data_IF_465686519404
#
_entry.id   IF_465686519404
#
_cell.length_a   1.000
_cell.length_b   1.000
_cell.length_c   1.000
_cell.angle_alpha   90.00
_cell.angle_beta   90.00
_cell.angle_gamma   90.00
#
_symmetry.space_group_name_H-M   'P 1'
#
loop_
_entity.id
_entity.type
_entity.pdbx_description
1 polymer ?
#
# COMPACT_ATOMS: atom_id res chain seq x y z
N UNK A 1 -3.88 89.15 10.25
CA UNK A 1 -4.44 87.96 10.83
C UNK A 1 -3.71 86.63 10.33
N UNK A 2 -3.72 85.94 11.72
CA UNK A 2 -3.15 84.65 10.89
C UNK A 2 -3.52 83.82 10.43
N UNK A 3 -2.86 83.23 9.46
CA UNK A 3 -3.61 82.03 8.68
C UNK A 3 -4.51 80.98 9.53
N UNK A 4 -3.67 80.31 10.36
CA UNK A 4 -4.89 79.34 11.74
C UNK A 4 -5.95 79.77 11.57
N UNK A 5 -6.43 81.13 12.32
CA UNK A 5 -7.74 81.66 12.35
C UNK A 5 -8.60 81.70 10.99
N UNK A 6 -8.03 82.04 9.67
CA UNK A 6 -8.78 81.72 9.06
C UNK A 6 -8.74 80.15 8.54
N UNK A 7 -8.09 79.19 8.40
CA UNK A 7 -8.51 78.14 8.21
C UNK A 7 -10.00 77.66 9.41
N UNK A 8 -9.35 77.88 10.65
CA UNK A 8 -10.71 77.82 11.30
C UNK A 8 -12.10 78.11 11.38
N UNK A 9 -11.86 79.65 10.99
CA UNK A 9 -13.11 80.10 10.37
C UNK A 9 -13.96 79.52 9.56
N UNK A 10 -13.09 78.87 8.20
CA UNK A 10 -13.67 78.20 7.42
C UNK A 10 -13.88 76.75 7.34
N UNK A 11 -13.31 75.98 8.61
CA UNK A 11 -14.03 75.12 8.83
C UNK A 11 -15.19 75.23 9.54
N UNK A 12 -15.38 75.71 10.24
CA UNK A 12 -16.68 76.31 11.20
C UNK A 12 -17.89 76.91 10.41
N UNK A 13 -17.63 77.45 9.14
CA UNK A 13 -18.20 78.32 8.19
C UNK A 13 -18.73 77.17 7.40
N UNK A 14 -17.90 76.15 6.71
CA UNK A 14 -18.83 74.84 6.20
C UNK A 14 -18.88 73.56 6.74
N UNK A 15 -19.43 74.10 8.07
CA UNK A 15 -19.22 72.79 9.09
C UNK A 15 -20.08 71.43 8.85
N UNK A 16 -21.13 72.06 7.74
CA UNK A 16 -21.64 70.90 7.44
C UNK A 16 -21.46 69.73 6.19
N UNK A 17 -20.64 70.56 5.66
CA UNK A 17 -19.84 69.58 4.71
C UNK A 17 -18.70 69.11 4.93
N UNK A 18 -17.92 70.14 6.35
CA UNK A 18 -16.54 69.30 7.17
C UNK A 18 -17.04 67.87 7.24
N UNK A 19 -17.95 67.94 8.25
CA UNK A 19 -18.87 66.83 8.96
C UNK A 19 -18.78 65.72 7.87
N UNK A 20 -19.64 65.39 6.84
CA UNK A 20 -19.78 64.43 6.02
C UNK A 20 -18.11 64.43 5.32
N UNK A 21 -17.26 64.96 5.23
CA UNK A 21 -16.01 64.75 4.97
C UNK A 21 -15.40 63.26 5.83
N UNK A 22 -15.30 64.12 7.27
CA UNK A 22 -15.14 63.17 8.61
C UNK A 22 -15.64 62.46 8.33
N UNK A 23 -17.07 61.92 8.24
CA UNK A 23 -17.79 60.66 8.20
C UNK A 23 -17.45 59.89 6.68
N UNK A 24 -17.24 59.90 5.97
CA UNK A 24 -16.74 59.33 4.84
C UNK A 24 -15.73 58.64 5.43
N UNK A 25 -14.47 59.63 5.11
CA UNK A 25 -12.92 59.25 5.80
C UNK A 25 -12.96 58.38 6.92
N UNK A 26 -13.75 58.60 7.79
CA UNK A 26 -13.94 57.82 9.32
C UNK A 26 -14.35 56.58 8.96
N UNK A 27 -15.68 56.11 7.54
CA UNK A 27 -16.41 54.98 7.26
C UNK A 27 -15.23 53.91 6.57
N UNK A 28 -14.50 54.90 5.80
CA UNK A 28 -13.47 54.31 4.33
C UNK A 28 -12.00 53.61 5.45
N UNK A 29 -12.11 54.44 6.50
CA UNK A 29 -10.43 54.15 7.28
C UNK A 29 -11.11 52.56 7.88
N UNK A 30 -12.43 52.65 8.77
CA UNK A 30 -12.79 51.57 9.35
C UNK A 30 -12.83 50.52 8.68
N UNK A 31 -13.56 50.67 7.58
CA UNK A 31 -13.66 49.50 6.63
C UNK A 31 -12.38 48.71 5.81
N UNK A 32 -11.37 49.87 5.99
CA UNK A 32 -10.11 49.44 5.58
C UNK A 32 -9.37 48.70 7.03
N UNK A 33 -9.69 49.26 8.40
CA UNK A 33 -9.12 48.71 8.88
C UNK A 33 -10.06 47.36 9.30
N UNK A 34 -10.98 47.15 9.37
CA UNK A 34 -11.59 46.29 9.61
C UNK A 34 -11.51 45.03 9.12
N UNK A 35 -11.23 44.69 7.48
CA UNK A 35 -10.62 44.20 6.25
C UNK A 35 -9.31 43.83 7.05
N UNK A 36 -8.35 44.73 7.00
CA UNK A 36 -6.67 44.55 7.87
C UNK A 36 -7.34 43.28 8.57
N UNK A 37 -7.64 43.91 9.92
CA UNK A 37 -7.76 42.69 11.26
C UNK A 37 -8.58 41.67 11.18
N UNK A 38 -9.57 41.47 10.02
CA UNK A 38 -9.82 40.21 9.97
C UNK A 38 -8.92 39.15 8.84
N UNK A 39 -8.21 40.15 7.95
CA UNK A 39 -7.40 38.97 7.15
C UNK A 39 -6.15 38.75 7.98
N UNK A 40 -5.58 39.61 8.77
CA UNK A 40 -4.58 38.91 10.15
C UNK A 40 -5.13 38.21 10.69
N UNK A 41 -6.49 37.94 11.58
CA UNK A 41 -6.94 36.96 12.37
C UNK A 41 -7.02 35.99 11.58
N UNK A 42 -7.45 35.87 10.73
CA UNK A 42 -7.68 34.49 9.39
C UNK A 42 -6.42 33.88 9.17
N UNK A 43 -5.39 34.54 9.04
CA UNK A 43 -3.85 34.47 8.29
C UNK A 43 -2.96 33.59 9.82
N UNK A 44 -3.23 34.29 10.82
CA UNK A 44 -2.62 33.74 12.13
C UNK A 44 -3.55 32.44 12.67
N UNK A 45 -4.83 32.55 12.46
CA UNK A 45 -5.76 31.30 13.09
C UNK A 45 -5.34 29.93 11.65
N UNK A 46 -5.10 30.42 10.54
CA UNK A 46 -4.82 28.88 9.28
C UNK A 46 -3.09 28.57 9.91
N UNK A 47 -2.40 29.59 10.38
CA UNK A 47 -0.85 29.18 10.39
C UNK A 47 -0.99 28.54 11.38
N UNK A 48 -1.78 28.91 13.05
CA UNK A 48 -1.67 28.07 14.19
C UNK A 48 -2.12 26.45 13.53
N UNK A 49 -3.57 26.71 13.04
CA UNK A 49 -3.93 24.94 12.63
C UNK A 49 -2.92 24.30 11.87
N UNK A 50 -2.26 24.91 11.23
CA UNK A 50 -1.02 24.30 10.14
C UNK A 50 -0.17 23.31 11.24
N UNK A 51 0.44 24.52 12.21
CA UNK A 51 1.70 23.92 13.67
C UNK A 51 0.89 22.76 14.31
N UNK A 52 -0.42 23.27 14.82
CA UNK A 52 -0.92 22.17 15.61
C UNK A 52 -1.24 20.52 14.67
N UNK A 53 -1.56 21.03 12.94
CA UNK A 53 -1.59 19.92 12.41
C UNK A 53 -0.61 19.01 11.92
N UNK A 54 0.50 19.74 12.04
CA UNK A 54 1.43 19.05 11.36
C UNK A 54 3.04 18.79 12.08
N UNK A 55 2.68 19.45 13.39
CA UNK A 55 4.11 19.43 14.65
C UNK A 55 5.05 20.08 13.50
N UNK A 56 6.00 19.61 13.22
CA UNK A 56 7.90 19.73 12.80
C UNK A 56 7.97 19.43 11.39
N UNK A 57 6.63 18.66 10.61
CA UNK A 57 6.71 17.64 9.36
C UNK A 57 6.58 19.01 8.45
N UNK A 58 7.66 19.00 7.71
CA UNK A 58 7.72 19.47 6.44
C UNK A 58 7.16 19.10 5.28
N UNK A 59 7.81 17.91 5.04
CA UNK A 59 7.28 16.85 4.15
C UNK A 59 7.00 15.38 4.13
N UNK A 60 6.30 14.85 3.75
CA UNK A 60 5.81 13.54 3.85
C UNK A 60 5.98 13.04 2.54
N UNK A 61 6.77 11.41 3.10
CA UNK A 61 6.59 10.56 1.99
C UNK A 61 5.36 9.48 1.92
N UNK A 62 4.49 9.21 1.10
CA UNK A 62 3.78 7.84 1.03
C UNK A 62 4.35 7.05 -0.39
N UNK A 63 3.93 5.44 0.35
CA UNK A 63 3.93 4.89 -1.12
C UNK A 63 3.11 4.04 -1.53
N UNK A 64 1.92 5.38 -1.84
CA UNK A 64 0.67 4.40 -2.38
C UNK A 64 -0.07 3.36 -1.53
N UNK A 65 -0.40 2.31 -2.21
CA UNK A 65 -0.91 0.77 -1.47
C UNK A 65 0.45 0.02 -0.87
N UNK A 66 1.63 0.65 -1.00
CA UNK A 66 2.60 0.06 -0.06
C UNK A 66 2.78 0.07 0.82
N UNK A 67 3.63 -1.07 1.58
CA UNK A 67 4.28 -0.61 2.75
C UNK A 67 5.61 -1.20 2.67
N UNK A 68 6.90 -0.39 3.04
CA UNK A 68 8.14 -0.27 3.43
C UNK A 68 8.44 -0.53 4.78
N UNK A 69 9.54 -0.87 5.23
CA UNK A 69 10.50 -1.15 6.32
C UNK A 69 10.29 0.14 7.08
N UNK A 70 10.02 0.08 8.52
CA UNK A 70 10.49 1.17 9.68
C UNK A 70 11.55 1.24 9.49
N UNK A 71 12.89 1.10 9.06
CA UNK A 71 14.61 0.90 9.09
C UNK A 71 14.91 2.39 8.42
N UNK A 72 13.79 2.09 6.67
CA UNK A 72 14.51 3.30 5.90
C UNK A 72 14.28 4.77 6.56
N UNK A 73 13.29 5.03 7.43
CA UNK A 73 13.47 6.39 8.22
C UNK A 73 14.55 6.58 9.10
N UNK A 74 15.66 5.64 9.46
CA UNK A 74 16.80 5.10 10.47
C UNK A 74 17.60 5.67 9.30
N UNK A 75 17.77 4.82 8.56
CA UNK A 75 18.75 4.72 6.98
C UNK A 75 19.19 6.34 6.28
N UNK A 76 18.00 6.88 5.95
CA UNK A 76 17.34 8.42 5.92
C UNK A 76 18.14 9.53 6.73
N UNK A 77 17.72 9.58 8.45
CA UNK A 77 18.51 10.59 9.00
C UNK A 77 20.08 9.72 9.33
N UNK A 78 20.35 8.77 9.59
CA UNK A 78 21.85 8.75 9.97
C UNK A 78 22.94 9.98 8.69
N UNK A 79 22.02 9.41 7.14
CA UNK A 79 22.85 9.45 6.00
C UNK A 79 22.49 11.00 5.94
N UNK A 80 21.82 11.88 5.64
CA UNK A 80 21.41 13.17 5.92
C UNK A 80 21.48 13.73 6.47
N UNK A 81 21.40 13.49 8.14
CA UNK A 81 20.90 14.37 9.37
C UNK A 81 20.00 15.26 9.30
N UNK A 82 18.64 14.76 8.85
CA UNK A 82 17.44 15.52 8.69
C UNK A 82 16.60 14.29 9.51
N UNK A 83 16.14 14.99 10.13
CA UNK A 83 14.80 13.93 11.19
C UNK A 83 13.94 13.72 10.23
N UNK A 84 13.50 12.43 10.32
CA UNK A 84 12.93 11.57 9.49
C UNK A 84 11.82 10.61 10.86
N UNK A 85 10.29 10.29 10.49
CA UNK A 85 9.93 8.95 10.99
C UNK A 85 9.00 8.08 10.60
N UNK A 86 8.85 6.69 10.74
CA UNK A 86 8.61 5.76 10.02
C UNK A 86 7.07 5.76 10.90
N UNK A 87 6.25 6.10 9.96
CA UNK A 87 4.36 5.51 10.86
C UNK A 87 3.72 4.31 9.83
N UNK A 88 2.58 3.78 10.93
CA UNK A 88 1.81 3.10 9.95
C UNK A 88 0.81 3.82 10.21
N UNK A 89 0.24 4.16 9.14
CA UNK A 89 -1.31 4.82 9.16
C UNK A 89 -2.06 3.88 8.66
N UNK A 90 -3.31 3.80 9.31
CA UNK A 90 -4.83 2.74 9.08
C UNK A 90 -5.48 3.50 9.65
N UNK A 91 -7.06 3.17 9.14
CA UNK A 91 -8.13 3.61 9.35
C UNK A 91 -8.95 2.68 10.58
N UNK A 92 -9.61 3.15 11.26
CA UNK A 92 -10.48 2.72 11.86
C UNK A 92 -11.68 3.39 12.83
N UNK A 93 -12.54 2.64 13.80
CA UNK A 93 -13.30 3.01 14.56
C UNK A 93 -13.74 2.08 15.83
N UNK A 94 -14.08 2.95 16.45
CA UNK A 94 -14.03 2.31 18.64
C UNK A 94 -15.55 1.92 18.74
N UNK A 95 -15.78 1.36 19.72
CA UNK A 95 -16.59 0.30 20.08
C UNK A 95 -16.48 0.83 21.60
N UNK A 96 -17.55 1.60 22.18
CA UNK A 96 -17.27 1.86 23.64
C UNK A 96 -18.89 1.15 24.52
N UNK A 97 -18.77 0.67 25.75
CA UNK A 97 -19.49 0.75 26.74
C UNK A 97 -20.57 -0.69 26.62
N UNK A 98 -19.70 -1.53 25.81
CA UNK A 98 -20.21 -2.83 25.22
C UNK A 98 -20.87 -2.88 23.72
N UNK A 99 -20.86 -1.77 22.94
CA UNK A 99 -21.29 -1.49 21.46
C UNK A 99 -22.66 -0.26 21.85
N UNK A 100 -22.62 0.07 22.85
CA UNK A 100 -23.65 1.34 23.17
C UNK A 100 -23.79 2.67 22.18
N UNK A 101 -22.06 2.94 22.49
CA UNK A 101 -21.63 4.25 21.73
C UNK A 101 -20.48 3.38 20.51
N UNK A 102 -20.28 3.90 19.19
CA UNK A 102 -19.40 3.62 18.22
C UNK A 102 -18.63 4.89 17.32
N UNK A 103 -17.76 5.34 17.38
CA UNK A 103 -17.33 6.54 16.75
C UNK A 103 -16.82 6.03 15.86
N UNK A 104 -17.09 6.00 14.49
CA UNK A 104 -16.70 6.12 13.36
C UNK A 104 -15.39 7.10 12.66
N UNK A 105 -14.98 6.34 11.85
CA UNK A 105 -14.07 7.64 10.96
C UNK A 105 -12.66 8.15 11.55
N UNK A 106 -11.97 7.30 12.23
CA UNK A 106 -10.52 7.58 13.45
C UNK A 106 -9.65 7.39 12.85
N UNK A 107 -8.46 8.27 12.42
CA UNK A 107 -7.29 8.29 11.78
C UNK A 107 -6.32 7.45 13.04
N UNK A 108 -5.68 6.04 12.80
CA UNK A 108 -5.12 5.54 13.69
C UNK A 108 -3.83 5.85 13.14
N UNK A 109 -2.17 5.67 14.28
CA UNK A 109 -1.38 6.24 13.64
C UNK A 109 -0.28 5.08 14.50
N UNK A 110 0.19 4.29 14.04
CA UNK A 110 0.93 3.99 14.81
C UNK A 110 2.87 4.43 14.90
N UNK A 111 2.97 4.53 15.71
CA UNK A 111 4.54 6.01 16.23
C UNK A 111 5.53 5.06 16.97
N UNK A 112 6.72 5.56 16.67
CA UNK A 112 7.61 5.09 17.68
C UNK A 112 8.26 6.05 18.42
N UNK A 113 9.26 6.34 18.81
CA UNK A 113 10.10 7.34 19.42
C UNK A 113 10.44 8.16 18.79
N UNK A 114 10.48 7.99 17.70
CA UNK A 114 10.91 9.12 16.62
C UNK A 114 9.99 10.20 16.50
N UNK A 115 8.41 9.75 16.37
CA UNK A 115 7.61 11.09 16.15
C UNK A 115 7.78 11.86 17.37
N UNK A 116 8.02 11.82 17.95
CA UNK A 116 8.20 12.89 19.74
C UNK A 116 8.92 13.95 18.86
N UNK A 117 9.77 13.59 17.50
CA UNK A 117 10.62 14.44 17.04
C UNK A 117 9.82 15.88 16.31
N UNK A 118 8.90 15.15 16.01
CA UNK A 118 8.47 15.84 14.78
C UNK A 118 6.71 16.37 16.21
N UNK A 119 6.56 16.05 17.40
CA UNK A 119 5.48 16.57 18.23
C UNK A 119 6.34 17.72 19.00
N UNK A 120 5.27 18.44 19.56
CA UNK A 120 5.68 19.47 20.72
C UNK A 120 5.62 18.78 22.06
N UNK A 121 5.06 18.17 22.05
CA UNK A 121 5.43 17.42 23.30
C UNK A 121 5.73 15.77 23.51
N UNK A 122 7.16 15.37 23.20
CA UNK A 122 7.20 14.42 22.93
C UNK A 122 7.02 13.42 23.82
N UNK A 123 6.95 13.13 25.42
CA UNK A 123 7.00 12.55 26.16
C UNK A 123 5.58 12.41 26.67
N UNK A 124 4.49 12.76 25.74
CA UNK A 124 2.95 12.32 25.30
C UNK A 124 2.61 11.18 24.47
N UNK A 125 3.39 10.75 24.24
CA UNK A 125 3.82 10.34 22.46
C UNK A 125 4.65 8.50 23.08
N UNK A 126 5.32 8.48 24.00
CA UNK A 126 5.79 7.10 24.67
C UNK A 126 4.63 6.32 25.10
N UNK A 127 4.20 5.97 24.20
CA UNK A 127 3.34 4.05 24.42
C UNK A 127 3.84 2.82 24.55
N UNK A 128 3.40 2.00 25.45
CA UNK A 128 3.91 0.67 25.73
C UNK A 128 2.65 0.14 25.04
N UNK A 129 2.76 -1.44 24.81
CA UNK A 129 1.67 -2.23 24.52
C UNK A 129 0.48 -1.67 23.90
N UNK A 130 -0.62 -1.95 24.82
CA UNK A 130 -2.07 -1.46 23.97
C UNK A 130 -2.39 -0.19 24.63
N UNK A 131 -1.49 1.11 25.09
CA UNK A 131 -1.60 2.03 25.35
C UNK A 131 -2.07 3.13 24.48
N UNK A 132 -2.69 3.33 24.31
CA UNK A 132 -3.12 4.64 23.32
C UNK A 132 -3.12 6.11 23.80
N UNK A 133 -3.22 7.09 22.64
CA UNK A 133 -2.86 8.14 23.39
C UNK A 133 -3.95 8.63 21.96
N UNK A 134 -5.68 9.61 22.67
CA UNK A 134 -6.31 9.81 21.92
C UNK A 134 -6.05 11.74 21.84
N UNK A 135 -6.93 12.41 20.86
CA UNK A 135 -7.33 14.04 20.97
C UNK A 135 -8.39 13.91 21.46
N UNK A 136 -8.03 15.05 21.98
CA UNK A 136 -9.13 15.86 22.75
C UNK A 136 -10.76 15.72 22.07
N UNK A 137 -10.84 15.68 20.82
CA UNK A 137 -11.94 15.52 19.82
C UNK A 137 -12.25 14.34 20.12
N UNK A 138 -11.60 13.11 19.80
CA UNK A 138 -12.04 11.85 20.17
C UNK A 138 -12.70 11.82 21.93
N UNK A 139 -11.95 12.08 22.44
CA UNK A 139 -12.45 12.08 23.78
C UNK A 139 -13.67 12.90 24.38
N UNK A 140 -13.88 14.30 23.64
CA UNK A 140 -14.67 14.91 23.93
C UNK A 140 -16.41 14.13 23.20
N UNK A 141 -15.73 13.48 21.86
CA UNK A 141 -17.35 12.51 21.26
C UNK A 141 -17.72 11.35 21.98
N UNK A 142 -16.48 10.79 23.03
CA UNK A 142 -16.50 9.36 23.15
C UNK A 142 -16.77 9.58 25.00
N UNK A 143 -16.74 10.66 25.48
CA UNK A 143 -16.47 10.54 26.98
C UNK A 143 -15.58 9.87 27.31
N UNK A 144 -14.62 8.94 27.12
CA UNK A 144 -13.09 8.37 27.14
C UNK A 144 -12.18 9.32 28.11
N UNK A 145 -11.93 9.02 29.32
CA UNK A 145 -10.72 9.47 30.10
C UNK A 145 -9.77 8.42 30.27
N UNK A 146 -8.55 9.59 30.86
CA UNK A 146 -7.40 8.45 30.99
C UNK A 146 -7.64 7.38 31.75
N UNK A 147 -7.09 6.16 31.65
CA UNK A 147 -7.18 5.21 32.13
C UNK A 147 -8.74 3.90 31.76
N UNK A 148 -9.25 4.61 31.10
CA UNK A 148 -10.56 4.10 30.66
C UNK A 148 -9.89 3.01 29.50
N UNK A 149 -10.65 2.16 29.35
CA UNK A 149 -10.49 1.05 28.20
C UNK A 149 -11.67 0.85 27.00
N UNK A 150 -11.07 1.05 25.95
CA UNK A 150 -12.09 0.74 24.78
C UNK A 150 -11.77 -0.25 24.03
N UNK A 151 -12.76 -0.75 22.92
CA UNK A 151 -12.35 -2.08 21.78
C UNK A 151 -12.04 -0.68 20.01
N UNK A 152 -10.54 -0.80 19.82
CA UNK A 152 -10.59 -0.85 18.51
C UNK A 152 -10.59 -1.37 17.88
N UNK A 153 -11.18 -0.74 16.59
CA UNK A 153 -11.09 -1.66 15.26
C UNK A 153 -10.57 -1.09 14.16
N UNK A 154 -9.74 -1.75 14.10
CA UNK A 154 -8.49 -1.21 12.53
C UNK A 154 -8.48 -2.02 11.02
N UNK A 155 -8.34 -1.30 10.58
CA UNK A 155 -8.68 -1.87 8.88
C UNK A 155 -7.35 -2.75 8.84
N UNK A 156 -6.99 -4.22 8.63
CA UNK A 156 -6.10 -4.44 8.39
C UNK A 156 -5.19 -3.72 7.01
N UNK A 157 -4.14 -4.27 7.53
CA UNK A 157 -3.45 -4.04 6.15
C UNK A 157 -2.40 -5.01 5.84
N UNK A 158 -2.34 -4.96 4.56
CA UNK A 158 -1.25 -5.97 3.95
C UNK A 158 -0.29 -5.47 3.07
N UNK A 159 0.52 -6.59 2.87
CA UNK A 159 1.95 -6.18 1.58
C UNK A 159 1.44 -6.73 0.56
N UNK A 160 0.78 -7.30 0.23
CA UNK A 160 -0.34 -7.30 -1.56
C UNK A 160 -1.33 -6.55 -1.26
N UNK A 161 -1.88 -6.08 -2.87
CA UNK A 161 -2.78 -4.66 -2.77
C UNK A 161 -4.30 -5.62 -2.47
N UNK A 162 -5.28 -4.93 -2.01
CA UNK A 162 -6.15 -5.36 -1.61
C UNK A 162 -7.19 -5.32 -3.45
N UNK A 163 -7.90 -6.24 -3.35
CA UNK A 163 -8.57 -7.10 -4.14
C UNK A 163 -7.30 -7.67 -5.20
N UNK A 164 -6.39 -8.65 -4.44
CA UNK A 164 -5.12 -9.34 -5.15
C UNK A 164 -5.93 -10.43 -5.57
N UNK A 165 -6.21 -11.32 -6.69
CA UNK A 165 -6.51 -12.70 -7.09
C UNK A 165 -5.76 -13.96 -6.13
N UNK A 166 -6.85 -14.71 -6.07
CA UNK A 166 -6.11 -15.69 -4.67
C UNK A 166 -5.89 -15.33 -3.56
N UNK A 167 -5.64 -14.61 -3.33
CA UNK A 167 -5.23 -14.11 -1.74
C UNK A 167 -6.65 -13.89 -0.87
N UNK A 168 -6.84 -14.90 -0.17
CA UNK A 168 -7.31 -14.57 0.88
C UNK A 168 -7.85 -13.54 1.97
N UNK A 169 -8.37 -12.87 2.79
CA UNK A 169 -8.95 -11.79 3.10
C UNK A 169 -9.42 -12.50 4.33
N UNK A 170 -9.08 -12.79 5.54
CA UNK A 170 -10.02 -13.59 6.38
C UNK A 170 -10.56 -12.57 7.35
N UNK A 171 -9.91 -11.18 7.22
CA UNK A 171 -10.03 -9.98 8.54
C UNK A 171 -10.03 -8.95 7.48
N UNK A 172 -11.20 -8.37 7.06
CA UNK A 172 -10.80 -6.63 6.79
C UNK A 172 -10.62 -6.24 7.87
N UNK A 173 -11.00 -5.95 8.75
CA UNK A 173 -10.56 -4.96 10.77
C UNK A 173 -9.90 -6.28 11.59
N UNK A 174 -9.20 -5.98 12.44
CA UNK A 174 -8.62 -6.10 13.35
C UNK A 174 -9.47 -5.69 14.87
N UNK A 175 -9.59 -6.52 15.49
CA UNK A 175 -10.37 -5.69 16.93
C UNK A 175 -9.48 -6.22 18.34
N UNK A 176 -9.15 -5.37 18.86
CA UNK A 176 -8.10 -5.36 20.16
C UNK A 176 -8.32 -3.97 21.01
N UNK A 177 -8.71 -4.92 22.41
CA UNK A 177 -8.78 -3.69 23.66
C UNK A 177 -7.38 -2.93 24.12
N UNK A 178 -7.92 -1.72 23.97
CA UNK A 178 -6.85 -0.84 24.30
C UNK A 178 -7.24 0.45 25.89
N UNK A 179 -6.30 0.90 26.41
CA UNK A 179 -6.17 1.97 27.52
C UNK A 179 -5.65 3.42 26.75
N UNK A 180 -6.58 4.07 27.16
CA UNK A 180 -5.90 5.53 27.15
C UNK A 180 -4.82 5.69 27.96
N UNK A 181 -3.76 5.88 28.06
CA UNK A 181 -2.89 6.27 28.53
C UNK A 181 -3.05 7.95 28.69
N UNK A 182 -2.86 8.83 27.74
CA UNK A 182 -2.87 10.34 27.06
C UNK A 182 -4.36 10.83 26.81
N UNK A 183 -4.93 12.13 26.75
CA UNK A 183 -5.51 12.56 26.18
C UNK A 183 -4.89 13.97 25.65
N UNK A 184 -4.87 14.07 24.12
CA UNK A 184 -3.45 14.97 23.43
C UNK A 184 -4.44 16.67 23.24
N UNK A 185 -3.96 17.53 23.87
CA UNK A 185 -4.39 18.98 23.10
C UNK A 185 -4.21 19.24 21.74
N UNK A 186 -4.72 20.36 20.94
CA UNK A 186 -4.06 20.57 19.81
C UNK A 186 -2.62 20.94 19.94
N UNK A 187 -2.34 22.02 20.74
CA UNK A 187 -0.90 22.00 20.91
C UNK A 187 0.20 21.10 21.08
N UNK A 188 -0.08 20.15 22.30
CA UNK A 188 0.44 18.93 21.73
C UNK A 188 0.64 17.99 20.25
N UNK A 189 0.24 18.83 19.40
CA UNK A 189 -0.02 17.77 17.92
C UNK A 189 -1.10 17.08 18.32
N UNK A 190 -1.83 16.56 18.91
CA UNK A 190 -3.14 15.99 19.02
C UNK A 190 -3.67 15.98 18.25
N UNK A 191 -4.08 16.82 17.20
CA UNK A 191 -4.58 16.94 15.92
C UNK A 191 -4.11 16.70 14.84
N UNK A 192 -2.95 15.44 14.42
CA UNK A 192 -1.85 15.49 13.62
C UNK A 192 -2.95 14.95 12.26
N UNK A 193 -2.62 15.65 11.50
CA UNK A 193 -3.43 15.25 9.92
C UNK A 193 -2.40 15.62 8.83
N UNK A 194 -2.45 14.77 7.93
CA UNK A 194 -2.05 15.55 6.91
C UNK A 194 -2.50 15.64 5.70
N UNK A 195 -3.75 15.70 5.54
CA UNK A 195 -4.87 16.14 5.17
C UNK A 195 -5.09 17.68 5.36
N UNK A 196 -5.65 18.49 4.26
CA UNK A 196 -5.63 19.80 3.95
C UNK A 196 -7.41 20.17 4.35
N UNK A 197 -7.55 19.66 5.24
CA UNK A 197 -8.94 19.86 6.05
C UNK A 197 -8.82 20.84 7.98
N UNK A 198 -10.32 21.46 7.75
CA UNK A 198 -9.96 22.21 9.11
C UNK A 198 -10.91 21.73 10.26
N UNK A 199 -11.81 20.67 10.05
CA UNK A 199 -12.34 19.85 11.05
C UNK A 199 -11.22 18.88 11.50
N UNK A 200 -11.33 18.98 13.28
CA UNK A 200 -10.49 18.57 13.91
C UNK A 200 -10.75 16.65 13.81
N UNK A 201 -9.55 15.91 13.51
CA UNK A 201 -9.43 14.75 13.36
C UNK A 201 -9.66 14.07 14.39
N UNK A 202 -9.96 12.73 13.88
CA UNK A 202 -10.53 11.55 15.56
C UNK A 202 -9.17 10.57 15.49
N UNK A 203 -7.95 11.32 16.40
CA UNK A 203 -6.89 10.64 16.17
C UNK A 203 -6.66 9.58 17.40
N UNK A 204 -6.24 8.76 16.93
CA UNK A 204 -5.07 7.02 18.06
C UNK A 204 -3.93 6.99 17.44
N UNK A 205 -3.23 7.44 18.29
CA UNK A 205 -1.64 7.00 18.32
C UNK A 205 -1.68 6.33 19.42
N UNK A 206 -0.79 4.96 19.14
CA UNK A 206 0.24 3.73 19.49
C UNK A 206 1.00 3.29 19.04
N UNK A 207 1.79 1.92 19.80
CA UNK A 207 2.96 1.55 19.46
C UNK A 207 2.83 1.07 18.27
N UNK A 208 3.90 1.71 17.42
CA UNK A 208 4.11 0.68 16.16
C UNK A 208 4.54 -0.38 16.09
N UNK A 209 5.11 -1.00 16.78
CA UNK A 209 5.52 -2.36 17.04
C UNK A 209 4.47 -3.15 17.10
N UNK A 210 3.93 -2.67 18.33
CA UNK A 210 2.68 -3.56 18.74
C UNK A 210 1.51 -3.48 17.58
N UNK A 211 1.24 -2.59 16.94
CA UNK A 211 0.27 -2.46 15.98
C UNK A 211 1.00 -3.59 14.60
N UNK A 212 2.22 -3.66 14.07
CA UNK A 212 2.88 -4.61 13.33
C UNK A 212 2.39 -5.82 13.61
N UNK A 213 2.84 -5.79 14.90
CA UNK A 213 2.91 -7.26 15.59
C UNK A 213 0.51 -7.93 15.45
N UNK A 214 0.51 -6.91 15.80
CA UNK A 214 -0.93 -7.39 15.65
C UNK A 214 -1.49 -7.40 13.94
N UNK A 215 -0.54 -6.96 13.37
CA UNK A 215 -1.24 -7.03 12.14
C UNK A 215 -0.62 -7.99 11.11
N UNK A 216 0.20 -9.03 11.67
CA UNK A 216 1.09 -9.89 11.39
C UNK A 216 2.24 -9.08 9.95
N UNK A 217 2.53 -7.74 10.32
CA UNK A 217 3.61 -7.18 9.48
C UNK A 217 4.78 -7.24 9.97
N UNK A 218 5.72 -7.10 9.13
CA UNK A 218 7.33 -7.57 9.44
C UNK A 218 8.04 -5.80 9.65
N UNK A 219 7.64 -5.19 10.73
CA UNK A 219 8.46 -4.09 11.15
C UNK A 219 8.20 -3.25 9.59
N UNK A 220 6.66 -2.97 9.30
CA UNK A 220 6.72 -2.11 8.29
C UNK A 220 5.53 -0.89 8.54
N UNK A 221 6.03 0.08 7.71
CA UNK A 221 5.20 1.73 7.57
C UNK A 221 4.91 1.86 6.21
N UNK A 222 4.05 3.09 6.14
CA UNK A 222 3.26 3.85 5.13
C UNK A 222 3.53 5.05 4.55
N UNK A 223 4.08 5.35 6.21
CA UNK A 223 3.95 6.97 5.91
C UNK A 223 5.34 7.35 6.37
N UNK A 224 6.21 8.23 5.65
CA UNK A 224 7.10 8.60 5.75
C UNK A 224 7.44 10.15 6.73
N UNK A 225 7.41 10.43 7.85
CA UNK A 225 7.80 12.18 7.91
C UNK A 225 9.15 12.77 7.93
N UNK A 226 9.24 14.07 6.87
CA UNK A 226 10.42 14.23 6.90
C UNK A 226 10.20 15.91 8.24
N UNK A 227 11.36 16.49 8.79
CA UNK A 227 11.75 17.57 9.31
C UNK A 227 12.13 18.81 8.08
N UNK A 228 12.00 20.04 8.58
CA UNK A 228 12.60 21.01 7.60
C UNK A 228 13.85 20.79 7.68
N UNK A 229 14.66 21.45 6.47
CA UNK A 229 15.72 20.93 5.57
C UNK A 229 16.32 20.73 4.47
N UNK A 230 15.29 20.61 3.62
CA UNK A 230 15.54 19.46 2.40
C UNK A 230 14.41 20.10 1.28
N UNK A 231 15.37 19.91 0.00
CA UNK A 231 14.34 19.91 -0.68
C UNK A 231 13.43 18.09 -1.96
N UNK A 232 12.54 18.86 -2.53
CA UNK A 232 11.56 17.17 -2.94
C UNK A 232 12.94 16.53 -4.13
N UNK A 233 13.95 17.51 -4.18
CA UNK A 233 14.66 16.67 -5.71
C UNK A 233 15.40 16.14 -4.36
N UNK A 234 16.20 16.54 -3.30
CA UNK A 234 17.36 15.66 -2.44
C UNK A 234 16.41 14.84 -1.71
N UNK A 235 15.26 14.43 -1.69
CA UNK A 235 14.55 13.26 -0.80
C UNK A 235 14.58 12.40 -1.68
N UNK A 236 14.17 12.86 -2.77
CA UNK A 236 13.67 11.53 -4.10
C UNK A 236 15.14 10.95 -4.22
N UNK A 237 16.22 11.33 -4.14
CA UNK A 237 17.83 10.84 -4.10
C UNK A 237 17.87 10.54 -3.52
N UNK A 238 17.41 10.75 -1.62
CA UNK A 238 18.00 10.21 -0.67
C UNK A 238 17.02 8.68 -0.42
N UNK A 239 15.75 8.55 -0.87
CA UNK A 239 14.93 7.79 -0.85
C UNK A 239 15.25 6.58 -1.93
N UNK A 240 16.12 7.23 -3.09
CA UNK A 240 16.69 6.17 -3.67
C UNK A 240 18.13 5.39 -3.62
N UNK A 241 18.73 6.12 -2.19
CA UNK A 241 20.50 6.12 -2.00
C UNK A 241 19.91 4.74 -0.84
N UNK A 242 18.95 5.05 -0.40
CA UNK A 242 18.61 4.02 1.01
C UNK A 242 17.51 2.94 0.66
N UNK A 243 16.61 3.02 0.19
CA UNK A 243 16.15 1.90 -0.19
C UNK A 243 16.36 0.45 -0.37
N UNK A 244 15.73 -0.17 -0.41
CA UNK A 244 16.15 -1.77 -0.27
C UNK A 244 14.95 -2.53 -1.28
N UNK A 245 15.06 -3.83 -1.95
CA UNK A 245 14.37 -4.34 -2.56
C UNK A 245 13.32 -4.49 -1.82
N UNK A 246 12.88 -4.48 -0.69
CA UNK A 246 11.90 -4.75 0.06
C UNK A 246 11.20 -3.80 0.47
N UNK A 247 11.40 -2.28 0.83
CA UNK A 247 10.71 -1.07 -0.07
C UNK A 247 9.82 -0.93 -0.42
N UNK A 248 10.36 -2.08 -2.01
CA UNK A 248 9.57 -1.68 -2.73
C UNK A 248 9.00 -2.58 -3.22
N UNK A 249 8.58 -3.91 -2.41
CA UNK A 249 7.95 -5.54 -2.68
C UNK A 249 8.40 -6.10 -3.47
N UNK A 250 9.77 -6.04 -3.75
CA UNK A 250 10.26 -6.91 -4.44
C UNK A 250 11.78 -7.75 -3.78
N UNK A 251 11.31 -8.94 -4.77
CA UNK A 251 12.55 -10.05 -4.40
C UNK A 251 13.24 -10.55 -5.52
N UNK A 252 14.65 -10.74 -5.38
CA UNK A 252 15.23 -11.49 -6.57
C UNK A 252 16.11 -12.86 -5.35
N UNK A 253 15.45 -13.98 -6.33
CA UNK A 253 15.74 -15.35 -6.57
C UNK A 253 16.48 -15.89 -7.55
N UNK A 254 18.02 -16.84 -6.88
CA UNK A 254 18.61 -17.40 -8.20
C UNK A 254 18.26 -19.04 -8.13
N UNK A 255 18.22 -19.21 -9.17
CA UNK A 255 18.13 -21.08 -9.51
C UNK A 255 19.76 -21.47 -10.31
N UNK A 256 20.71 -22.04 -9.53
CA UNK A 256 21.47 -22.43 -9.59
C UNK A 256 21.13 -23.17 -10.92
N UNK A 257 20.66 -24.46 -10.33
CA UNK A 257 20.56 -25.79 -11.28
C UNK A 257 20.03 -25.56 -12.93
N UNK A 258 19.39 -24.47 -12.80
CA UNK A 258 18.44 -24.24 -14.22
C UNK A 258 19.28 -22.65 -14.40
N UNK A 259 19.98 -22.64 -13.68
CA UNK A 259 21.03 -21.13 -14.03
C UNK A 259 20.02 -20.16 -14.56
N UNK A 260 19.76 -19.82 -13.78
CA UNK A 260 19.12 -18.37 -13.85
C UNK A 260 18.34 -17.67 -12.55
N UNK A 261 18.39 -16.41 -13.05
CA UNK A 261 17.54 -15.37 -11.68
C UNK A 261 16.31 -15.12 -11.87
N UNK A 262 15.75 -14.50 -10.99
CA UNK A 262 14.89 -13.65 -11.41
C UNK A 262 13.88 -12.94 -10.21
N UNK A 263 13.54 -11.26 -10.67
CA UNK A 263 12.82 -10.90 -9.71
C UNK A 263 11.11 -11.22 -9.67
N UNK A 264 10.85 -10.88 -8.71
CA UNK A 264 9.59 -11.72 -8.27
C UNK A 264 9.04 -10.22 -7.01
N UNK A 265 7.37 -10.51 -6.84
CA UNK A 265 6.63 -9.32 -6.15
C UNK A 265 6.08 -10.20 -4.82
N UNK A 266 6.08 -9.53 -4.09
CA UNK A 266 5.35 -10.21 -2.78
C UNK A 266 4.31 -9.72 -2.71
N UNK A 267 3.61 -9.02 -3.67
CA UNK A 267 2.44 -8.82 -4.14
C UNK A 267 1.65 -9.24 -5.12
N UNK A 268 2.78 -10.61 -5.35
CA UNK A 268 2.01 -11.52 -6.41
C UNK A 268 2.30 -11.23 -7.97
N UNK A 269 1.84 -10.29 -8.51
CA UNK A 269 2.37 -9.67 -9.51
C UNK A 269 3.55 -8.47 -9.68
N UNK A 270 4.39 -8.59 -11.21
CA UNK A 270 5.15 -7.67 -11.08
C UNK A 270 4.54 -6.56 -11.86
N UNK A 271 5.05 -5.26 -11.30
CA UNK A 271 4.28 -4.08 -11.30
C UNK A 271 4.90 -3.52 -12.98
N UNK A 272 4.49 -3.04 -14.22
CA UNK A 272 4.35 -2.73 -14.94
C UNK A 272 5.60 -1.99 -15.08
N UNK A 273 6.24 -1.15 -14.44
CA UNK A 273 7.02 -0.12 -14.42
C UNK A 273 8.91 -1.17 -13.89
N UNK A 274 8.40 -2.27 -13.97
CA UNK A 274 9.19 -3.18 -12.85
C UNK A 274 9.85 -4.25 -14.29
N UNK A 275 8.70 -4.50 -15.30
CA UNK A 275 8.78 -5.14 -15.90
C UNK A 275 9.38 -4.79 -17.23
N UNK A 276 8.55 -3.47 -17.48
CA UNK A 276 9.27 -2.86 -18.19
C UNK A 276 10.58 -2.24 -18.65
N UNK A 277 10.87 -1.91 -16.90
CA UNK A 277 12.68 -1.50 -16.64
C UNK A 277 13.64 -3.01 -17.23
N UNK A 278 13.44 -4.29 -16.53
CA UNK A 278 13.87 -5.36 -16.99
C UNK A 278 14.01 -5.30 -18.33
N UNK A 279 12.74 -5.84 -19.08
CA UNK A 279 12.90 -5.80 -20.43
C UNK A 279 13.34 -5.17 -21.22
N UNK A 280 13.74 -3.48 -20.91
CA UNK A 280 14.53 -2.59 -21.12
C UNK A 280 16.18 -2.64 -20.96
N UNK A 281 16.29 -2.81 -20.29
CA UNK A 281 17.81 -3.16 -19.34
C UNK A 281 18.42 -4.44 -19.96
N UNK A 282 17.71 -5.51 -20.19
CA UNK A 282 17.89 -6.49 -20.84
C UNK A 282 17.64 -7.43 -21.59
N UNK A 283 17.74 -7.15 -23.14
CA UNK A 283 16.44 -7.59 -24.30
C UNK A 283 16.22 -8.73 -23.47
N UNK A 284 17.24 -9.84 -23.33
CA UNK A 284 17.44 -11.23 -23.16
C UNK A 284 16.16 -11.85 -22.27
N UNK A 285 15.59 -10.86 -21.06
CA UNK A 285 15.17 -11.46 -19.90
C UNK A 285 13.41 -12.22 -20.61
N UNK A 286 12.74 -12.77 -19.64
CA UNK A 286 11.69 -13.92 -20.28
C UNK A 286 10.59 -13.53 -19.20
N UNK A 287 9.86 -13.21 -20.01
CA UNK A 287 8.62 -12.59 -18.72
C UNK A 287 7.68 -14.29 -18.26
N UNK A 288 7.72 -14.13 -16.89
CA UNK A 288 6.60 -15.78 -16.73
C UNK A 288 5.16 -15.12 -16.18
N UNK A 289 4.44 -15.19 -16.48
CA UNK A 289 3.18 -15.20 -16.27
C UNK A 289 2.40 -16.42 -15.42
N UNK A 290 2.02 -16.98 -14.46
CA UNK A 290 1.33 -18.01 -14.12
C UNK A 290 0.25 -17.71 -12.85
N UNK A 291 -0.69 -18.09 -13.75
CA UNK A 291 -1.94 -18.23 -12.92
C UNK A 291 -2.86 -19.64 -12.57
N UNK A 292 -3.59 -19.19 -11.22
CA UNK A 292 -4.24 -20.74 -10.65
C UNK A 292 -5.50 -20.62 -11.09
N UNK A 293 -5.86 -22.04 -11.72
CA UNK A 293 -6.93 -21.83 -12.57
C UNK A 293 -8.05 -23.48 -11.99
N UNK A 294 -9.32 -23.02 -12.09
CA UNK A 294 -10.15 -24.13 -11.64
C UNK A 294 -10.56 -25.36 -12.14
N UNK A 295 -10.21 -25.39 -13.31
CA UNK A 295 -9.71 -26.77 -13.35
C UNK A 295 -9.93 -27.05 -15.67
N UNK A 296 -9.01 -28.46 -15.55
CA UNK A 296 -9.19 -28.65 -17.55
C UNK A 296 -9.81 -29.50 -17.32
N UNK A 297 -11.13 -30.03 -18.36
CA UNK A 297 -11.93 -30.72 -18.65
C UNK A 297 -11.27 -30.84 -20.47
N UNK A 298 -11.56 -32.01 -20.85
CA UNK A 298 -11.63 -32.81 -21.95
C UNK A 298 -11.80 -34.17 -21.63
N UNK A 299 -12.75 -35.19 -23.28
CA UNK A 299 -13.09 -36.26 -23.12
C UNK A 299 -13.72 -36.49 -22.25
N UNK A 300 -14.63 -36.16 -21.42
CA UNK A 300 -15.32 -36.42 -19.96
C UNK A 300 -14.93 -36.72 -18.97
N UNK A 301 -13.16 -36.25 -18.53
CA UNK A 301 -12.62 -36.14 -17.65
C UNK A 301 -11.98 -34.75 -17.49
N UNK A 302 -11.64 -34.66 -15.84
CA UNK A 302 -11.58 -33.10 -15.37
C UNK A 302 -10.39 -33.31 -14.72
N UNK A 303 -9.63 -32.52 -14.52
CA UNK A 303 -8.17 -32.10 -13.68
C UNK A 303 -8.81 -31.06 -12.63
N UNK A 304 -9.24 -31.51 -11.39
CA UNK A 304 -9.06 -29.97 -10.48
C UNK A 304 -8.02 -28.99 -10.32
N UNK A 305 -8.07 -28.09 -10.05
CA UNK A 305 -7.35 -26.93 -9.56
C UNK A 305 -5.76 -27.32 -10.28
N UNK A 306 -5.31 -26.28 -10.81
CA UNK A 306 -3.72 -26.00 -11.28
C UNK A 306 -3.58 -24.65 -11.42
N UNK A 307 -1.79 -25.00 -11.29
CA UNK A 307 -1.48 -23.72 -12.62
C UNK A 307 -1.15 -23.89 -13.44
N UNK A 308 -1.01 -23.36 -14.26
CA UNK A 308 -0.88 -22.51 -15.82
C UNK A 308 0.30 -21.52 -15.87
N UNK A 309 1.30 -21.75 -16.30
CA UNK A 309 2.17 -21.01 -16.94
C UNK A 309 2.40 -20.25 -18.34
N UNK A 310 3.17 -19.65 -18.58
CA UNK A 310 3.20 -18.93 -20.25
C UNK A 310 4.55 -19.67 -20.47
N UNK A 311 4.83 -19.86 -21.63
CA UNK A 311 5.73 -20.44 -22.55
C UNK A 311 5.98 -19.44 -23.91
N UNK A 312 7.05 -19.22 -24.00
CA UNK A 312 6.97 -17.67 -25.22
C UNK A 312 7.55 -18.42 -26.82
N UNK A 313 7.86 -19.89 -26.89
CA UNK A 313 7.58 -20.65 -27.87
C UNK A 313 5.83 -20.94 -28.81
N UNK A 314 4.96 -20.85 -27.76
CA UNK A 314 3.73 -20.83 -28.14
C UNK A 314 3.08 -19.37 -28.43
N UNK A 315 1.99 -19.78 -29.34
CA UNK A 315 1.43 -18.37 -29.99
C UNK A 315 -0.28 -19.10 -29.90
N UNK A 316 -1.45 -17.89 -29.82
CA UNK A 316 -2.63 -18.19 -29.90
C UNK A 316 -3.30 -19.16 -28.56
N UNK A 317 -4.05 -19.43 -29.23
CA UNK A 317 -4.58 -20.74 -28.61
C UNK A 317 -3.95 -22.24 -28.51
N UNK A 318 -2.56 -22.03 -28.66
CA UNK A 318 -2.09 -23.55 -28.40
C UNK A 318 -1.70 -23.35 -26.85
N UNK A 319 -1.52 -24.94 -26.65
CA UNK A 319 -0.91 -25.43 -25.21
C UNK A 319 -0.24 -26.50 -25.07
N UNK A 320 1.02 -26.67 -24.54
CA UNK A 320 1.57 -27.45 -23.88
C UNK A 320 1.34 -28.12 -22.43
N UNK A 321 1.18 -29.60 -21.89
CA UNK A 321 0.79 -29.74 -21.22
C UNK A 321 1.62 -31.05 -20.81
N UNK A 322 2.14 -31.53 -19.51
CA UNK A 322 2.71 -32.65 -18.83
C UNK A 322 1.79 -34.27 -19.40
N UNK A 323 2.69 -35.04 -18.92
CA UNK A 323 2.27 -36.28 -19.50
C UNK A 323 1.55 -36.81 -18.52
N UNK A 324 1.43 -36.14 -17.07
CA UNK A 324 0.62 -36.20 -15.66
C UNK A 324 -0.58 -36.10 -16.51
N UNK A 325 -0.84 -34.47 -17.12
CA UNK A 325 -1.94 -34.08 -17.18
C UNK A 325 -2.83 -34.74 -18.46
N UNK A 326 -2.08 -35.20 -19.75
CA UNK A 326 -2.21 -35.66 -20.44
C UNK A 326 -2.85 -37.14 -20.54
N UNK A 327 -2.45 -37.72 -19.59
CA UNK A 327 -3.03 -39.31 -18.79
C UNK A 327 -4.53 -38.92 -18.31
N UNK A 328 -4.56 -37.97 -17.30
CA UNK A 328 -5.53 -37.82 -16.50
C UNK A 328 -6.65 -37.23 -17.53
N UNK A 329 -6.03 -36.54 -18.63
CA UNK A 329 -7.58 -35.96 -19.30
C UNK A 329 -7.54 -37.13 -20.28
N UNK A 330 -6.60 -38.20 -20.23
CA UNK A 330 -6.67 -38.92 -21.78
C UNK A 330 -6.64 -38.10 -23.44
N UNK A 331 -6.02 -37.37 -23.61
CA UNK A 331 -5.29 -36.27 -24.41
C UNK A 331 -4.48 -36.36 -25.12
N UNK A 332 -4.35 -36.03 -26.48
CA UNK A 332 -3.03 -36.34 -27.14
C UNK A 332 -2.79 -34.87 -27.72
N UNK A 333 -1.46 -34.71 -28.62
CA UNK A 333 -1.60 -33.63 -29.36
C UNK A 333 -2.57 -33.55 -30.47
N UNK A 334 -2.76 -32.35 -30.60
CA UNK A 334 -4.19 -31.70 -31.33
C UNK A 334 -5.34 -31.76 -30.77
N UNK A 335 -5.69 -32.45 -29.63
CA UNK A 335 -6.98 -32.70 -29.30
C UNK A 335 -7.03 -30.86 -28.71
N UNK A 336 -8.37 -31.12 -28.39
CA UNK A 336 -8.79 -29.83 -27.78
C UNK A 336 -9.19 -29.74 -25.88
N UNK A 337 -8.61 -29.05 -25.43
CA UNK A 337 -8.93 -28.73 -23.63
C UNK A 337 -9.62 -27.70 -23.56
N UNK A 338 -10.25 -27.63 -22.72
CA UNK A 338 -11.02 -26.69 -21.80
C UNK A 338 -10.51 -26.39 -20.49
N UNK A 339 -9.99 -25.28 -20.43
CA UNK A 339 -9.43 -24.36 -19.36
C UNK A 339 -10.57 -23.47 -18.46
N UNK A 340 -11.02 -23.95 -17.46
CA UNK A 340 -11.95 -23.20 -16.38
C UNK A 340 -11.09 -22.16 -15.54
N UNK A 341 -11.49 -21.03 -15.22
CA UNK A 341 -10.77 -20.42 -14.21
C UNK A 341 -12.10 -19.14 -13.46
N UNK A 342 -11.54 -18.53 -12.49
CA UNK A 342 -11.85 -17.56 -11.84
C UNK A 342 -11.39 -15.91 -12.24
N UNK A 343 -12.20 -14.94 -13.17
CA UNK A 343 -11.73 -13.71 -13.06
C UNK A 343 -11.74 -13.10 -12.17
N UNK A 344 -11.40 -12.11 -11.38
CA UNK A 344 -11.83 -10.84 -10.58
C UNK A 344 -12.58 -10.05 -10.95
N UNK A 345 -13.72 -9.72 -11.03
CA UNK A 345 -14.52 -8.82 -11.39
C UNK A 345 -14.90 -7.24 -10.32
N UNK A 346 -15.42 -6.86 -10.26
CA UNK A 346 -15.56 -5.78 -9.76
C UNK A 346 -16.00 -6.06 -8.15
N UNK A 347 -15.78 -5.43 -7.11
CA UNK A 347 -16.15 -6.02 -6.05
C UNK A 347 -15.84 -7.32 -5.31
N UNK A 348 -14.53 -7.61 -5.99
CA UNK A 348 -14.63 -9.34 -5.86
C UNK A 348 -15.16 -10.00 -6.46
N UNK A 349 -16.19 -9.79 -7.08
CA UNK A 349 -17.04 -10.89 -8.10
C UNK A 349 -16.35 -11.72 -8.78
N UNK A 350 -16.54 -12.90 -8.13
CA UNK A 350 -15.31 -14.00 -9.05
C UNK A 350 -16.49 -14.34 -10.10
N UNK A 351 -16.19 -14.32 -11.28
CA UNK A 351 -16.85 -14.79 -12.77
C UNK A 351 -15.80 -15.88 -13.08
N UNK A 352 -16.43 -16.73 -13.45
CA UNK A 352 -16.47 -18.46 -13.74
C UNK A 352 -15.85 -18.23 -15.85
N UNK A 353 -14.88 -18.27 -16.35
CA UNK A 353 -14.33 -17.98 -17.57
C UNK A 353 -13.69 -19.40 -18.03
N UNK A 354 -14.62 -20.03 -19.56
CA UNK A 354 -13.87 -20.93 -20.15
C UNK A 354 -13.07 -20.22 -21.78
N UNK A 355 -11.82 -21.20 -21.22
CA UNK A 355 -11.21 -21.12 -22.62
C UNK A 355 -10.90 -22.17 -23.04
N UNK A 356 -10.50 -22.42 -24.59
CA UNK A 356 -10.35 -23.64 -25.64
C UNK A 356 -8.88 -23.49 -25.98
N UNK A 357 -8.11 -24.44 -26.00
CA UNK A 357 -6.72 -24.78 -26.49
C UNK A 357 -7.22 -25.97 -26.90
N UNK A 358 -6.18 -25.98 -27.67
CA UNK A 358 -5.28 -27.16 -28.86
C UNK A 358 -4.16 -27.46 -28.46
N UNK A 359 -3.67 -29.22 -27.89
CA UNK A 359 -2.75 -29.25 -27.54
C UNK A 359 -1.46 -29.33 -28.47
N UNK A 360 -0.67 -28.54 -28.50
CA UNK A 360 0.13 -28.44 -29.54
C UNK A 360 1.34 -29.48 -29.44
N UNK A 361 2.05 -29.42 -27.85
CA UNK A 361 2.91 -30.36 -27.23
C UNK A 361 2.55 -31.17 -25.89
N UNK A 362 2.71 -32.74 -25.58
CA UNK A 362 2.75 -32.97 -24.64
C UNK A 362 4.56 -33.17 -24.40
N UNK A 363 4.31 -32.24 -22.97
CA UNK A 363 6.00 -32.55 -22.29
C UNK A 363 6.65 -33.03 -20.88
N UNK A 364 7.67 -33.57 -20.89
CA UNK A 364 8.24 -34.45 -19.49
C UNK A 364 8.05 -33.73 -18.31
N UNK A 365 7.88 -33.67 -17.70
CA UNK A 365 7.99 -33.05 -16.35
C UNK A 365 9.35 -32.88 -15.71
N UNK A 366 10.63 -31.84 -16.43
CA UNK A 366 11.56 -31.86 -16.02
C UNK A 366 12.06 -30.80 -16.28
N UNK A 367 13.46 -30.15 -16.10
CA UNK A 367 14.38 -29.06 -16.10
C UNK A 367 13.45 -27.86 -16.35
N UNK A 368 13.78 -26.76 -17.06
CA UNK A 368 12.96 -25.63 -17.24
C UNK A 368 11.02 -26.08 -16.41
N UNK A 369 10.51 -26.88 -17.15
CA UNK A 369 9.21 -27.11 -17.12
C UNK A 369 8.58 -27.80 -15.91
N UNK A 370 9.96 -28.56 -15.51
CA UNK A 370 9.73 -28.98 -13.88
C UNK A 370 9.47 -27.64 -12.65
N UNK A 371 10.15 -26.67 -12.88
CA UNK A 371 10.83 -25.79 -12.11
C UNK A 371 9.60 -25.11 -11.49
N UNK A 372 9.70 -25.35 -9.86
CA UNK A 372 8.88 -24.71 -8.93
C UNK A 372 8.37 -23.68 -8.58
N UNK A 373 9.38 -22.89 -8.91
CA UNK A 373 9.61 -21.40 -8.62
C UNK A 373 8.46 -20.58 -10.12
N UNK A 374 8.44 -21.35 -11.01
CA UNK A 374 7.14 -21.16 -11.78
C UNK A 374 6.17 -21.04 -10.87
N UNK A 375 5.60 -21.22 -9.80
CA UNK A 375 4.67 -21.17 -9.02
C UNK A 375 4.66 -19.32 -8.69
N UNK A 376 3.95 -18.18 -8.25
CA UNK A 376 4.07 -17.62 -7.82
C UNK A 376 3.93 -17.86 -6.47
N UNK A 377 4.31 -16.75 -5.28
CA UNK A 377 4.28 -16.74 -3.85
C UNK A 377 2.87 -16.39 -3.49
N UNK A 378 1.92 -16.96 -3.02
CA UNK A 378 0.78 -16.44 -3.21
C UNK A 378 0.63 -16.86 -1.27
N UNK A 379 0.12 -16.09 -0.60
CA UNK A 379 -0.06 -16.24 0.95
C UNK A 379 -1.42 -17.10 1.06
N UNK A 380 -0.93 -18.13 1.72
CA UNK A 380 -2.26 -19.32 2.12
C UNK A 380 -2.05 -20.50 1.26
N UNK A 381 -1.46 -20.01 0.28
CA UNK A 381 -1.54 -21.10 -1.15
C UNK A 381 -0.15 -21.78 -0.72
N UNK A 382 0.88 -21.19 -1.26
CA UNK A 382 2.17 -21.44 -0.94
C UNK A 382 2.88 -21.77 -0.07
N UNK A 383 2.45 -21.19 1.28
CA UNK A 383 3.05 -22.23 2.73
C UNK A 383 1.94 -23.28 3.17
N UNK A 384 1.27 -24.13 2.09
CA UNK A 384 0.57 -24.95 2.31
C UNK A 384 1.34 -26.41 2.19
N UNK A 385 1.37 -27.45 3.20
CA UNK A 385 1.45 -28.60 2.90
C UNK A 385 1.13 -29.50 2.31
N UNK A 386 -0.23 -29.27 2.37
CA UNK A 386 -0.93 -30.15 1.57
C UNK A 386 -2.43 -29.60 0.97
N UNK A 387 -3.06 -29.73 0.30
CA UNK A 387 -4.10 -29.42 -0.69
C UNK A 387 -4.98 -29.15 0.35
N UNK A 388 -5.23 -29.54 1.17
CA UNK A 388 -6.75 -29.32 2.01
C UNK A 388 -6.44 -28.27 3.13
N UNK A 389 -4.90 -28.20 2.92
CA UNK A 389 -4.46 -26.26 4.24
C UNK A 389 -4.65 -25.33 3.29
N UNK A 390 -4.98 -25.50 1.99
CA UNK A 390 -4.95 -24.12 1.27
C UNK A 390 -5.87 -22.81 1.75
N UNK A 391 -5.66 -22.13 1.67
CA UNK A 391 -6.51 -21.03 2.51
C UNK A 391 -6.21 -19.68 1.49
N UNK A 392 -7.20 -20.29 0.05
CA UNK A 392 -7.49 -19.12 -1.05
C UNK A 392 -8.22 -18.03 -1.13
N UNK A 393 -8.34 -16.99 -1.54
CA UNK A 393 -9.50 -16.31 -1.98
C UNK A 393 -10.40 -16.28 -2.81
N UNK A 394 -10.59 -17.67 -3.04
CA UNK A 394 -11.52 -18.30 -4.33
C UNK A 394 -12.01 -19.61 -3.59
N UNK A 395 -13.15 -20.17 -4.27
CA UNK A 395 -13.73 -21.24 -3.72
C UNK A 395 -13.17 -21.92 -4.32
N UNK A 396 -12.42 -22.88 -3.63
CA UNK A 396 -12.19 -24.19 -4.07
C UNK A 396 -12.91 -25.35 -2.76
N UNK A 397 -13.51 -26.54 -3.55
CA UNK A 397 -14.30 -27.23 -3.51
C UNK A 397 -13.61 -28.50 -3.39
N UNK A 398 -12.97 -29.01 -2.33
CA UNK A 398 -12.25 -29.91 -1.32
C UNK A 398 -12.14 -31.47 -2.32
N UNK A 399 -13.43 -31.32 -1.51
CA UNK A 399 -14.17 -32.84 -2.27
C UNK A 399 -13.71 -33.43 -3.96
N UNK A 400 -13.44 -32.56 -4.90
CA UNK A 400 -13.02 -32.36 -6.11
C UNK A 400 -11.47 -32.66 -6.50
N UNK A 401 -11.17 -32.91 -4.81
CA UNK A 401 -9.20 -33.20 -5.09
C UNK A 401 -8.80 -34.46 -4.87
N UNK A 402 -8.10 -35.55 -5.63
CA UNK A 402 -8.49 -36.44 -5.61
C UNK A 402 -6.98 -37.23 -4.93
N UNK A 403 -7.02 -38.39 -4.63
CA UNK A 403 -5.57 -38.81 -4.04
C UNK A 403 -4.52 -38.12 -4.80
N UNK A 404 -4.46 -38.55 -6.19
CA UNK A 404 -3.27 -38.44 -7.17
C UNK A 404 -2.85 -36.74 -7.76
N UNK A 405 -4.16 -36.36 -7.01
CA UNK A 405 -4.02 -34.32 -6.68
C UNK A 405 -3.10 -33.66 -5.82
N UNK A 406 -3.37 -34.75 -4.41
CA UNK A 406 -2.59 -34.67 -3.69
C UNK A 406 -1.13 -34.51 -3.49
N UNK A 407 -1.06 -35.93 -4.66
CA UNK A 407 0.44 -36.79 -4.45
C UNK A 407 1.10 -36.16 -5.19
N UNK A 408 0.25 -34.74 -6.09
CA UNK A 408 1.63 -34.11 -7.04
C UNK A 408 1.56 -33.00 -6.15
N UNK A 409 1.01 -32.21 -5.56
CA UNK A 409 0.92 -31.53 -5.15
C UNK A 409 2.37 -31.51 -3.57
N UNK A 410 2.65 -32.85 -3.14
CA UNK A 410 3.74 -33.16 -2.16
C UNK A 410 4.72 -33.01 -3.23
N UNK A 411 4.68 -33.87 -3.96
CA UNK A 411 5.94 -33.86 -4.85
C UNK A 411 6.37 -33.11 -5.84
N UNK A 412 5.79 -32.53 -6.51
CA UNK A 412 6.15 -30.93 -7.05
C UNK A 412 5.27 -29.62 -6.97
N UNK A 413 4.50 -29.31 -5.86
CA UNK A 413 3.73 -28.58 -5.58
C UNK A 413 3.02 -27.46 -6.65
N UNK A 414 2.83 -26.53 -6.75
CA UNK A 414 2.70 -26.21 -7.96
C UNK A 414 2.69 -25.88 -8.92
N UNK A 415 3.61 -26.74 -9.29
CA UNK A 415 4.65 -26.28 -10.49
C UNK A 415 3.41 -26.66 -11.52
N UNK A 416 3.45 -25.99 -12.57
CA UNK A 416 2.63 -26.09 -14.06
C UNK A 416 2.22 -26.62 -14.57
N UNK A 417 1.26 -27.66 -14.81
CA UNK A 417 0.64 -28.88 -15.68
C UNK A 417 0.22 -28.36 -16.86
N UNK A 418 0.19 -27.38 -17.56
CA UNK A 418 0.45 -26.57 -18.55
C UNK A 418 0.94 -25.46 -19.13
N UNK A 419 1.19 -24.54 -20.00
CA UNK A 419 1.61 -23.86 -20.56
C UNK A 419 0.51 -22.87 -21.54
N UNK A 420 0.47 -21.71 -21.53
CA UNK A 420 0.21 -21.43 -23.02
C UNK A 420 0.68 -20.02 -23.21
N UNK A 421 0.66 -19.28 -24.50
CA UNK A 421 1.48 -18.60 -24.77
C UNK A 421 1.49 -16.90 -23.90
N UNK A 422 2.50 -16.43 -23.81
CA UNK A 422 2.82 -15.07 -22.90
C UNK A 422 1.56 -13.91 -23.47
N UNK A 423 1.35 -14.00 -24.89
CA UNK A 423 0.20 -13.36 -24.80
C UNK A 423 -1.34 -13.31 -24.46
N UNK A 424 -1.64 -15.04 -24.80
CA UNK A 424 -2.57 -15.07 -24.33
C UNK A 424 -3.10 -14.94 -22.85
N UNK A 425 -1.57 -15.89 -21.75
CA UNK A 425 -1.87 -15.59 -20.18
C UNK A 425 -2.59 -13.89 -19.85
N UNK A 426 -1.66 -12.87 -20.74
CA UNK A 426 -1.54 -11.73 -20.10
C UNK A 426 -3.11 -10.82 -21.10
N UNK A 427 -3.76 -11.45 -21.99
CA UNK A 427 -4.90 -11.44 -22.04
C UNK A 427 -5.68 -12.25 -21.69
N UNK A 428 -5.72 -12.88 -20.82
CA UNK A 428 -6.79 -13.68 -20.40
C UNK A 428 -6.68 -13.13 -18.19
N UNK A 429 -5.65 -12.96 -18.26
CA UNK A 429 -5.50 -12.83 -16.66
C UNK A 429 -4.51 -11.19 -15.85
N UNK A 430 -4.05 -10.71 -16.94
CA UNK A 430 -4.01 -9.24 -16.54
C UNK A 430 -4.18 -8.27 -16.08
N UNK A 431 -4.28 -7.58 -14.57
CA UNK A 431 -4.66 -6.94 -14.44
C UNK A 431 -4.02 -5.41 -13.68
N UNK A 432 -4.93 -4.95 -13.36
CA UNK A 432 -4.25 -3.39 -12.57
C UNK A 432 -3.13 -3.30 -11.85
N UNK A 433 -2.30 -4.65 -11.18
CA UNK A 433 -1.15 -5.10 -10.29
C UNK A 433 -0.21 -5.43 -11.14
N UNK A 434 -0.56 -6.16 -12.87
CA UNK A 434 0.93 -6.66 -13.15
C UNK A 434 0.18 -7.40 -14.72
N UNK A 435 1.14 -7.75 -14.98
CA UNK A 435 0.98 -8.57 -16.68
C UNK A 435 1.63 -9.99 -16.10
N UNK A 436 2.62 -9.88 -15.36
CA UNK A 436 3.75 -10.94 -15.22
C UNK A 436 3.76 -11.29 -13.56
N UNK A 437 4.17 -12.98 -12.69
CA UNK A 437 4.14 -12.74 -11.62
C UNK A 437 5.71 -13.19 -11.33
N UNK A 438 6.38 -13.19 -12.78
CA UNK A 438 8.40 -12.90 -12.34
C UNK A 438 8.80 -12.11 -13.64
N UNK A 439 9.96 -11.81 -13.72
CA UNK A 439 10.71 -11.75 -14.68
C UNK A 439 12.49 -12.21 -14.73
N UNK A 440 12.70 -13.37 -15.31
CA UNK A 440 13.72 -14.26 -15.45
C UNK A 440 14.93 -13.38 -15.99
N UNK A 441 15.97 -14.17 -15.57
CA UNK A 441 17.58 -13.59 -16.41
C UNK A 441 18.42 -14.63 -16.20
N UNK A 442 19.13 -14.78 -17.39
CA UNK A 442 20.04 -16.27 -17.57
C UNK A 442 20.88 -15.19 -17.26
N UNK A 443 22.15 -16.34 -16.45
CA UNK A 443 23.69 -15.44 -16.67
C UNK A 443 23.87 -14.56 -16.08
N UNK A 444 22.62 -13.52 -15.06
CA UNK A 444 23.25 -12.60 -14.22
C UNK A 444 22.88 -12.95 -12.33
N UNK A 445 23.45 -12.57 -12.01
CA UNK A 445 23.87 -12.93 -10.24
C UNK A 445 22.71 -12.35 -9.60
N UNK A 446 22.35 -12.75 -9.09
CA UNK A 446 21.75 -12.27 -7.97
C UNK A 446 21.71 -10.70 -7.54
N UNK A 447 23.48 -10.67 -6.73
CA UNK A 447 23.63 -9.63 -6.45
C UNK A 447 23.70 -8.47 -7.92
N UNK A 448 23.91 -8.74 -8.44
CA UNK A 448 24.02 -7.45 -9.95
C UNK A 448 22.66 -7.08 -10.78
N UNK A 449 21.75 -8.17 -9.92
CA UNK A 449 20.50 -7.57 -10.69
C UNK A 449 19.92 -6.29 -9.29
N UNK A 450 19.94 -7.58 -8.09
CA UNK A 450 20.09 -6.39 -7.25
C UNK A 450 20.06 -5.55 -7.22
N UNK A 451 21.39 -4.91 -7.68
CA UNK A 451 21.98 -3.55 -7.45
C UNK A 451 21.32 -3.01 -8.79
N UNK A 452 20.77 -3.67 -10.28
CA UNK A 452 20.07 -2.97 -11.75
C UNK A 452 19.12 -2.40 -10.85
N UNK A 453 18.59 -3.13 -10.27
CA UNK A 453 16.91 -2.56 -10.08
C UNK A 453 17.09 -1.78 -8.82
N UNK A 454 17.98 -1.45 -7.75
CA UNK A 454 18.20 -0.76 -6.88
C UNK A 454 18.52 0.99 -7.78
N UNK A 455 19.32 0.63 -8.52
CA UNK A 455 20.07 1.75 -9.24
C UNK A 455 19.05 2.29 -10.22
N UNK A 456 18.16 1.38 -11.18
CA UNK A 456 17.59 2.25 -12.46
C UNK A 456 16.13 2.30 -11.44
N UNK A 457 15.48 2.01 -11.11
CA UNK A 457 13.73 2.12 -10.58
C UNK A 457 14.09 3.44 -9.90
N UNK A 458 12.99 4.19 -10.35
CA UNK A 458 12.68 5.55 -10.28
C UNK A 458 11.79 5.55 -8.43
N UNK A 459 11.78 6.38 -7.22
CA UNK A 459 11.16 6.03 -6.29
C UNK A 459 9.21 6.26 -7.21
N UNK A 460 9.19 7.57 -8.04
CA UNK A 460 7.89 7.88 -8.26
C UNK A 460 7.82 6.73 -8.79
N UNK A 461 7.96 5.71 -10.14
CA UNK A 461 7.74 4.29 -10.53
C UNK A 461 7.34 3.36 -9.65
N UNK A 462 7.83 3.26 -8.42
CA UNK A 462 7.09 2.60 -7.52
C UNK A 462 6.63 3.09 -6.55
N UNK A 463 5.74 4.01 -6.77
CA UNK A 463 4.56 5.05 -6.24
C UNK A 463 5.40 5.51 -5.08
N UNK A 464 5.86 6.04 -4.93
CA UNK A 464 6.27 7.05 -3.42
C UNK A 464 6.30 8.28 -4.17
N UNK A 465 5.42 8.56 -3.23
CA UNK A 465 5.36 10.35 -3.48
C UNK A 465 5.75 10.99 -2.61
N UNK A 466 6.20 12.32 -2.68
CA UNK A 466 7.02 13.51 -1.55
C UNK A 466 6.44 14.63 -1.79
N UNK A 467 5.68 14.67 -0.23
CA UNK A 467 4.77 16.23 -0.80
C UNK A 467 4.99 17.05 0.66
N UNK A 468 4.94 18.20 0.15
CA UNK A 468 5.38 19.64 1.03
C UNK A 468 3.70 19.33 1.89
N UNK A 469 3.72 19.85 2.82
CA UNK A 469 2.38 19.55 4.00
C UNK A 469 2.32 20.95 4.37
#
# INVERSE_FOLDING_TARGET
>A
MSFSKLILKSIWFYRKLNFTIVLGIALSTAIIVGALIIGDSVKYSLQQISVQRLGNTSHVVTAGERLFRQQLAKEMTEKTGIQTSALLRANGFAVIDGGELRINQMAIWGIDSTFGQFAHDPESFMLNGNEVAINENLAELSGLKEGDEFLLRVNKLNTFPANTPFVAEKEATLSFRVTVARILKPEQTGNFNLQNIQSAPRNVFLNLDWLNQQMELQQKANVLLVAEGTTDADLIGSLQNNWTLEDVNLEVRENRELNYTEVISDRVFVEPAVEQFCTTLLPESRTVFTYFINDFSANGQKTPYSFVSTDESLNGQQMAISEWLADDLKVKEKDTVKLSYFEVGPLRRLIQKDTLFFVEQIYRQEGLLADQNLMPVIPGLSDAGNCRDWKTGVPVDLKQIRPKDEDYWKALKGTPKAFISLETGQKLWGNRFGQSTAVRMEGLKKAEFEKALLTGLLPLQMGFEVKDV
#
